data_IF_927763010277
#
_entry.id   IF_927763010277
#
_cell.length_a   1.000
_cell.length_b   1.000
_cell.length_c   1.000
_cell.angle_alpha   90.00
_cell.angle_beta   90.00
_cell.angle_gamma   90.00
#
_symmetry.space_group_name_H-M   'P 1'
#
loop_
_entity.id
_entity.type
_entity.pdbx_description
1 polymer ?
#
# COMPACT_ATOMS: atom_id res chain seq x y z
N UNK A 1 -14.16 -6.30 15.52
CA UNK A 1 -14.30 -5.47 15.36
C UNK A 1 -14.30 -4.35 13.95
N UNK A 2 -14.56 -4.49 13.00
CA UNK A 2 -14.50 -3.55 11.62
C UNK A 2 -13.62 -2.44 11.93
N UNK A 3 -12.37 -2.45 11.40
CA UNK A 3 -11.19 -0.99 11.67
C UNK A 3 -12.45 -0.05 10.94
N UNK A 4 -12.89 1.32 10.99
CA UNK A 4 -14.39 1.92 10.52
C UNK A 4 -12.99 2.96 9.62
N UNK A 5 -13.58 2.32 8.22
CA UNK A 5 -12.39 3.26 7.38
C UNK A 5 -13.00 4.42 6.87
N UNK A 6 -14.10 4.51 7.45
CA UNK A 6 -14.71 6.12 6.81
C UNK A 6 -13.86 6.91 8.15
N UNK A 7 -14.01 6.80 9.40
CA UNK A 7 -12.85 7.58 10.30
C UNK A 7 -11.80 7.86 9.66
N UNK A 8 -11.40 6.68 9.62
CA UNK A 8 -9.34 6.53 9.19
C UNK A 8 -9.47 7.36 7.70
N UNK A 9 -10.05 7.42 7.04
CA UNK A 9 -9.89 8.62 5.85
C UNK A 9 -10.16 10.00 6.16
N UNK A 10 -10.67 10.49 7.34
CA UNK A 10 -10.20 11.60 7.71
C UNK A 10 -9.00 12.24 8.37
N UNK A 11 -8.30 10.96 8.67
CA UNK A 11 -7.07 11.32 9.66
C UNK A 11 -6.33 11.63 8.19
N UNK A 12 -5.09 12.65 8.51
CA UNK A 12 -4.54 13.06 7.10
C UNK A 12 -3.41 12.05 7.45
N UNK A 13 -2.81 12.17 8.52
CA UNK A 13 -1.36 11.74 8.78
C UNK A 13 -1.22 10.58 10.15
N UNK A 14 -0.49 9.29 10.16
CA UNK A 14 -0.16 8.70 11.17
C UNK A 14 0.36 7.79 11.28
N UNK A 15 1.82 8.12 12.20
CA UNK A 15 2.76 6.87 12.28
C UNK A 15 2.70 6.07 13.03
N UNK A 16 3.40 4.74 12.84
CA UNK A 16 3.04 3.48 13.64
C UNK A 16 4.66 2.63 12.99
N UNK A 17 4.70 1.75 13.74
CA UNK A 17 5.60 0.36 12.92
C UNK A 17 4.78 0.12 11.61
N UNK A 18 5.35 -0.02 10.52
CA UNK A 18 4.84 -0.84 9.16
C UNK A 18 4.73 -2.97 9.99
N UNK A 19 4.06 -3.33 9.51
CA UNK A 19 3.07 -4.86 10.24
C UNK A 19 3.00 -5.90 9.24
N UNK A 20 3.18 -5.55 8.01
CA UNK A 20 2.68 -6.01 6.58
C UNK A 20 3.96 -6.33 6.07
N UNK A 21 3.82 -7.84 5.29
CA UNK A 21 5.26 -8.47 5.47
C UNK A 21 6.01 -7.98 4.11
N UNK A 22 6.46 -6.65 4.10
CA UNK A 22 7.11 -5.93 2.73
C UNK A 22 8.58 -5.97 3.21
N UNK A 23 9.28 -5.37 2.50
CA UNK A 23 11.08 -5.33 2.66
C UNK A 23 11.02 -4.02 3.91
N UNK A 24 9.73 -3.18 3.39
CA UNK A 24 9.67 -2.03 5.13
C UNK A 24 9.36 -2.72 6.62
N UNK A 25 8.70 -4.00 6.65
CA UNK A 25 8.82 -4.42 8.08
C UNK A 25 9.16 -4.32 9.28
N UNK A 26 8.72 -3.41 10.05
CA UNK A 26 8.81 -3.19 11.62
C UNK A 26 9.75 -1.65 11.17
N UNK A 27 9.88 -1.04 10.00
CA UNK A 27 10.03 0.47 9.77
C UNK A 27 9.20 1.36 10.48
N UNK A 28 9.53 2.56 11.10
CA UNK A 28 8.94 3.23 11.79
C UNK A 28 8.58 4.18 10.21
N UNK A 29 7.36 4.20 10.43
CA UNK A 29 6.71 4.58 8.85
C UNK A 29 5.33 5.92 9.28
N UNK A 30 5.68 6.85 8.48
CA UNK A 30 4.64 7.65 8.08
C UNK A 30 3.34 7.22 7.08
N UNK A 31 1.88 6.86 8.20
CA UNK A 31 1.01 6.41 7.21
C UNK A 31 0.52 7.84 6.16
N UNK A 32 -0.05 7.97 5.23
CA UNK A 32 -0.30 9.22 4.45
C UNK A 32 -1.53 8.77 3.55
N UNK A 33 -2.70 9.95 4.24
CA UNK A 33 -4.02 9.67 3.43
C UNK A 33 -4.50 10.42 2.00
N UNK A 34 -4.16 10.13 1.33
CA UNK A 34 -4.54 10.80 -0.23
C UNK A 34 -3.24 11.30 -0.79
N UNK A 35 -3.32 12.58 -1.63
CA UNK A 35 -2.03 13.73 -2.18
C UNK A 35 -1.93 14.79 -0.85
N UNK A 36 -0.56 14.76 -1.03
CA UNK A 36 -0.30 16.00 0.44
C UNK A 36 1.04 16.41 -0.31
N UNK A 37 1.42 17.53 -0.11
CA UNK A 37 2.28 18.89 0.15
C UNK A 37 3.71 17.43 0.20
N UNK A 38 4.45 17.11 -0.80
CA UNK A 38 5.78 16.18 -0.66
C UNK A 38 6.62 17.19 0.41
N UNK A 39 6.93 18.11 0.36
CA UNK A 39 7.38 18.95 1.73
C UNK A 39 6.96 18.63 2.88
N UNK A 40 5.95 18.93 3.19
CA UNK A 40 4.96 18.64 4.59
C UNK A 40 5.26 17.45 4.91
N UNK A 41 5.22 16.31 3.84
CA UNK A 41 5.25 15.04 4.34
C UNK A 41 6.76 14.60 4.78
N UNK A 42 8.02 15.74 3.94
CA UNK A 42 9.28 15.52 4.45
C UNK A 42 9.45 15.64 5.95
N UNK A 43 8.72 16.97 6.37
CA UNK A 43 8.90 17.57 7.05
C UNK A 43 8.34 17.04 8.92
N UNK A 44 7.05 16.05 8.17
CA UNK A 44 6.89 15.30 9.31
C UNK A 44 7.33 14.16 9.47
N UNK A 45 7.86 13.01 8.43
CA UNK A 45 9.05 11.82 8.05
C UNK A 45 10.07 12.23 9.21
N UNK A 46 10.65 13.43 9.19
CA UNK A 46 11.74 14.01 9.66
C UNK A 46 11.48 13.90 10.94
N UNK A 47 10.57 14.77 11.38
CA UNK A 47 10.51 15.48 12.81
C UNK A 47 9.86 14.00 13.61
N UNK A 48 8.96 12.78 12.75
CA UNK A 48 8.91 11.68 13.43
C UNK A 48 9.65 10.50 13.47
N UNK A 49 11.24 10.93 13.22
CA UNK A 49 12.10 9.82 12.64
C UNK A 49 11.55 8.28 11.94
N UNK A 50 10.74 8.79 10.88
CA UNK A 50 9.94 7.95 9.62
C UNK A 50 11.18 7.72 8.86
N UNK A 51 11.65 6.94 8.39
CA UNK A 51 12.41 6.36 6.91
C UNK A 51 11.73 5.83 5.78
N UNK A 52 10.35 5.46 6.60
CA UNK A 52 9.60 4.72 5.17
C UNK A 52 8.13 6.02 5.29
N UNK A 53 7.68 6.20 3.97
CA UNK A 53 6.28 6.89 3.72
C UNK A 53 5.18 5.80 3.29
N UNK A 54 4.08 5.68 3.92
CA UNK A 54 3.14 4.29 3.19
C UNK A 54 2.00 5.52 2.73
N UNK A 55 1.63 5.43 1.69
CA UNK A 55 0.36 5.83 0.50
C UNK A 55 -0.87 4.44 0.46
N UNK A 56 -1.65 4.87 0.10
CA UNK A 56 -2.47 3.66 -0.14
C UNK A 56 -3.39 3.31 1.45
N UNK A 57 -2.74 3.63 2.65
CA UNK A 57 -4.13 3.04 3.56
C UNK A 57 -5.10 4.26 3.47
N UNK A 58 -5.70 3.24 4.31
CA UNK A 58 -7.40 3.37 4.49
C UNK A 58 -8.29 3.27 2.64
N UNK A 59 -7.45 2.49 2.23
CA UNK A 59 -7.78 2.58 0.01
C UNK A 59 -7.94 3.83 0.13
N UNK A 60 -6.77 4.81 0.34
CA UNK A 60 -6.92 6.04 -0.27
C UNK A 60 -6.80 6.29 -1.36
N UNK A 61 -6.16 5.86 -2.68
CA UNK A 61 -5.68 5.35 -3.35
C UNK A 61 -6.56 5.19 -4.84
N UNK A 62 -6.29 6.09 -5.33
CA UNK A 62 -7.81 6.50 -6.68
C UNK A 62 -7.38 6.49 -8.42
N UNK A 63 -6.29 6.24 -8.50
CA UNK A 63 -5.89 6.09 -9.27
C UNK A 63 -5.43 7.68 -10.20
N UNK A 64 -4.79 8.34 -9.76
CA UNK A 64 -4.83 9.74 -9.53
C UNK A 64 -3.38 10.07 -10.06
N UNK A 65 -2.32 10.35 -11.36
CA UNK A 65 -1.10 10.43 -11.41
C UNK A 65 -0.60 11.63 -9.97
N UNK A 66 -0.84 12.47 -9.85
CA UNK A 66 -0.53 13.35 -8.70
C UNK A 66 0.30 11.91 -7.50
N UNK A 67 0.10 11.25 -7.06
CA UNK A 67 0.38 10.23 -6.25
C UNK A 67 1.78 9.94 -6.81
N UNK A 68 1.92 9.89 -7.74
CA UNK A 68 3.30 9.36 -8.67
C UNK A 68 4.09 10.47 -8.38
N UNK A 69 3.52 11.93 -8.84
CA UNK A 69 5.12 13.06 -8.86
C UNK A 69 5.01 13.24 -7.25
N UNK A 70 4.27 13.07 -6.15
CA UNK A 70 4.84 12.98 -4.78
C UNK A 70 5.62 12.23 -4.72
N UNK A 71 5.17 10.96 -4.77
CA UNK A 71 6.65 9.97 -4.14
C UNK A 71 7.45 9.81 -5.32
N UNK A 72 7.64 10.10 -6.25
CA UNK A 72 9.18 10.70 -6.77
C UNK A 72 10.34 11.36 -6.28
N UNK A 73 9.51 12.65 -5.73
CA UNK A 73 10.28 13.85 -4.99
C UNK A 73 10.74 13.14 -3.86
N UNK A 74 9.69 12.25 -3.06
CA UNK A 74 9.90 11.08 -1.40
C UNK A 74 11.16 10.57 -2.13
N UNK A 75 11.24 9.74 -3.24
CA UNK A 75 12.23 8.82 -3.33
C UNK A 75 13.33 9.20 -3.87
N UNK A 76 13.21 10.68 -4.69
CA UNK A 76 14.66 11.03 -4.63
C UNK A 76 14.95 11.95 -3.59
N UNK A 77 14.77 12.48 -2.55
CA UNK A 77 14.94 12.46 -1.32
C UNK A 77 15.24 11.27 -0.21
N UNK A 78 15.50 10.52 -0.85
CA UNK A 78 16.00 8.84 -0.08
C UNK A 78 14.97 7.95 0.88
N UNK A 79 13.85 8.82 0.45
CA UNK A 79 13.22 7.83 1.53
C UNK A 79 12.35 6.35 1.19
N UNK A 80 12.00 5.47 1.71
CA UNK A 80 11.62 4.25 1.60
C UNK A 80 9.95 4.44 0.88
N UNK A 81 9.35 4.58 -0.09
CA UNK A 81 7.78 4.71 -0.62
C UNK A 81 7.40 3.63 -0.69
N UNK A 82 6.00 3.26 -0.08
CA UNK A 82 4.98 1.90 -0.32
C UNK A 82 4.01 2.82 -1.21
N UNK A 83 3.26 1.90 -2.18
CA UNK A 83 1.88 2.35 -2.39
C UNK A 83 1.28 1.07 -2.23
N UNK A 84 0.30 1.16 -1.60
CA UNK A 84 -0.56 0.01 -1.37
C UNK A 84 -2.10 0.56 -2.40
N UNK A 85 -2.04 0.21 -3.54
CA UNK A 85 -2.96 -0.05 -4.64
C UNK A 85 -3.93 -1.24 -5.06
N UNK A 86 -5.23 -1.20 -5.47
CA UNK A 86 -5.93 -2.48 -5.84
C UNK A 86 -5.40 -2.80 -7.44
N UNK A 87 -5.23 -4.10 -7.83
CA UNK A 87 -4.74 -4.64 -8.65
C UNK A 87 -5.21 -4.20 -10.14
N UNK A 88 -6.24 -3.43 -10.30
CA UNK A 88 -7.11 -2.83 -11.33
C UNK A 88 -6.12 -1.59 -11.60
N UNK A 89 -4.87 -0.91 -11.02
CA UNK A 89 -4.37 0.40 -10.86
C UNK A 89 -3.20 -0.06 -11.53
N UNK A 90 -3.02 -1.56 -11.73
CA UNK A 90 -1.58 -1.98 -12.15
C UNK A 90 -0.39 -1.91 -13.00
N UNK A 91 -1.19 -1.50 -14.31
CA UNK A 91 -0.85 -0.72 -15.86
C UNK A 91 -0.56 0.54 -15.48
N UNK A 92 -1.51 1.49 -14.93
CA UNK A 92 -0.97 3.07 -14.45
C UNK A 92 0.21 3.23 -13.54
N UNK A 93 0.21 2.34 -12.67
CA UNK A 93 1.30 2.40 -11.45
C UNK A 93 2.47 1.96 -12.25
N UNK A 94 2.52 1.12 -13.32
CA UNK A 94 4.05 0.94 -13.66
C UNK A 94 3.71 1.73 -14.83
N UNK A 95 3.41 2.35 -15.34
CA UNK A 95 3.80 3.90 -16.29
C UNK A 95 4.17 5.01 -15.51
N UNK A 96 4.35 5.15 -14.44
CA UNK A 96 4.41 6.50 -13.60
C UNK A 96 6.12 6.41 -13.54
N UNK A 97 6.70 4.97 -13.97
CA UNK A 97 8.72 5.12 -13.50
C UNK A 97 8.88 5.27 -12.40
N UNK A 98 7.88 4.81 -11.49
CA UNK A 98 8.08 4.37 -9.79
C UNK A 98 9.05 3.29 -10.00
N UNK A 99 8.93 2.05 -10.53
CA UNK A 99 9.49 0.88 -10.61
C UNK A 99 10.89 0.71 -11.00
N UNK A 100 11.48 2.27 -11.28
CA UNK A 100 12.98 2.16 -11.17
C UNK A 100 13.91 2.38 -10.06
N UNK A 101 12.72 2.95 -9.06
CA UNK A 101 13.35 3.13 -7.87
C UNK A 101 13.46 2.03 -7.15
N UNK A 102 14.63 1.81 -6.46
CA UNK A 102 14.73 0.36 -5.75
C UNK A 102 13.98 0.39 -3.96
N UNK A 103 14.30 1.36 -3.65
CA UNK A 103 13.29 1.84 -2.86
C UNK A 103 11.43 2.06 -2.32
N UNK A 104 11.26 1.93 -3.84
CA UNK A 104 9.94 1.91 -4.11
C UNK A 104 9.46 0.52 -3.44
N UNK A 105 8.26 0.32 -3.14
CA UNK A 105 7.68 -0.98 -2.48
C UNK A 105 6.18 -0.88 -2.97
N UNK A 106 5.66 -1.58 -4.61
CA UNK A 106 4.68 -1.61 -4.95
C UNK A 106 3.61 -2.82 -4.28
N UNK A 107 2.87 -2.81 -3.26
CA UNK A 107 1.95 -3.78 -2.23
C UNK A 107 0.55 -3.39 -3.67
N UNK A 108 0.37 -4.70 -4.10
CA UNK A 108 -0.68 -4.85 -5.39
C UNK A 108 -1.74 -5.77 -4.16
N UNK A 109 -2.83 -4.83 -4.20
CA UNK A 109 -3.93 -5.63 -3.60
C UNK A 109 -5.04 -6.49 -4.40
N UNK A 110 -5.22 -7.83 -4.44
CA UNK A 110 -6.18 -8.35 -4.61
C UNK A 110 -7.18 -8.66 -3.79
N UNK A 111 -8.37 -7.93 -3.44
CA UNK A 111 -9.41 -8.28 -2.98
C UNK A 111 -10.52 -8.88 -3.32
N UNK A 112 -10.28 -10.51 -2.62
CA UNK A 112 -10.93 -11.67 -2.30
C UNK A 112 -12.03 -11.61 -1.28
N UNK A 113 -13.21 -10.71 -1.19
CA UNK A 113 -14.34 -11.13 0.02
C UNK A 113 -14.51 -12.35 0.05
N UNK A 114 -14.47 -12.35 1.54
CA UNK A 114 -15.25 -13.77 2.30
C UNK A 114 -14.64 -15.07 1.38
N UNK A 115 -13.18 -14.66 1.80
CA UNK A 115 -12.16 -16.32 1.04
C UNK A 115 -12.41 -17.43 1.49
N UNK A 116 -12.68 -17.53 3.18
CA UNK A 116 -13.28 -18.39 3.39
C UNK A 116 -14.67 -19.47 2.73
N UNK A 117 -15.45 -18.78 2.31
CA UNK A 117 -17.16 -19.22 1.77
C UNK A 117 -16.64 -19.98 0.51
N UNK A 118 -15.24 -19.59 0.20
CA UNK A 118 -14.79 -20.52 -1.47
C UNK A 118 -14.31 -22.00 -0.82
N UNK A 119 -14.86 -23.00 -2.11
CA UNK A 119 -14.72 -24.40 -1.82
C UNK A 119 -13.29 -24.89 -2.08
N UNK A 120 -12.65 -25.97 -1.42
CA UNK A 120 -11.37 -26.44 -1.62
C UNK A 120 -10.42 -26.47 -3.29
N UNK A 121 -11.65 -26.34 -4.34
CA UNK A 121 -11.01 -26.89 -5.56
C UNK A 121 -11.15 -24.84 -6.55
N UNK A 122 -10.84 -23.92 -5.53
CA UNK A 122 -10.97 -22.76 -5.98
C UNK A 122 -9.64 -22.40 -6.41
N UNK A 123 -9.18 -22.06 -7.51
CA UNK A 123 -8.19 -21.61 -7.92
C UNK A 123 -8.31 -19.77 -8.62
N UNK A 124 -6.96 -19.47 -7.76
CA UNK A 124 -6.05 -18.11 -8.65
C UNK A 124 -5.91 -18.10 -9.45
N UNK A 125 -5.80 -17.10 -10.35
CA UNK A 125 -5.32 -17.14 -11.89
C UNK A 125 -4.93 -15.34 -11.91
N UNK A 126 -3.35 -15.61 -12.28
CA UNK A 126 -3.19 -14.38 -12.37
C UNK A 126 -3.17 -14.31 -14.31
N UNK A 127 -3.68 -13.66 -14.49
CA UNK A 127 -4.20 -13.54 -15.96
C UNK A 127 -3.63 -12.51 -16.87
N UNK A 128 -3.84 -12.60 -18.33
CA UNK A 128 -3.41 -11.74 -19.03
C UNK A 128 -4.63 -10.40 -19.14
N UNK A 129 -4.61 -9.37 -19.64
CA UNK A 129 -5.75 -8.51 -20.13
C UNK A 129 -6.60 -9.37 -21.01
N UNK A 130 -6.17 -9.38 -22.37
CA UNK A 130 -6.49 -9.80 -23.32
C UNK A 130 -5.09 -11.00 -24.02
N UNK A 131 -5.87 -11.63 -24.71
CA UNK A 131 -5.06 -12.72 -25.16
C UNK A 131 -3.65 -12.62 -26.07
N UNK A 132 -2.57 -12.68 -25.46
CA UNK A 132 -1.39 -12.00 -25.36
C UNK A 132 -0.54 -10.47 -25.30
N UNK A 133 -1.54 -10.11 -25.08
CA UNK A 133 -1.47 -8.15 -24.68
C UNK A 133 -0.18 -8.55 -23.76
N UNK A 134 -0.66 -8.44 -22.92
CA UNK A 134 0.23 -7.57 -20.92
C UNK A 134 0.50 -8.67 -21.05
N UNK A 135 0.96 -9.80 -20.89
CA UNK A 135 1.55 -11.05 -20.41
C UNK A 135 1.89 -11.91 -21.69
N UNK A 136 3.02 -12.97 -21.30
CA UNK A 136 3.63 -14.09 -22.14
C UNK A 136 3.05 -15.35 -22.01
N UNK A 137 2.23 -15.74 -20.66
CA UNK A 137 0.77 -16.57 -20.65
C UNK A 137 0.45 -16.15 -18.92
N UNK A 138 -0.09 -17.27 -18.32
CA UNK A 138 -1.17 -16.82 -17.01
C UNK A 138 -0.29 -17.88 -15.91
N UNK A 139 -0.05 -17.44 -14.70
CA UNK A 139 0.12 -18.17 -13.95
C UNK A 139 -1.27 -18.94 -13.00
N UNK A 140 -1.50 -19.86 -12.79
CA UNK A 140 -2.85 -20.19 -11.69
C UNK A 140 -1.99 -21.28 -10.86
N UNK A 141 -2.87 -21.11 -9.67
CA UNK A 141 -2.51 -22.11 -8.52
C UNK A 141 -3.55 -22.38 -7.89
N UNK A 142 -4.43 -23.58 -7.04
CA UNK A 142 -4.85 -23.29 -5.82
C UNK A 142 -4.95 -22.26 -4.91
N UNK A 143 -5.93 -21.90 -4.60
CA UNK A 143 -6.25 -20.41 -3.44
C UNK A 143 -5.57 -21.06 -2.16
N UNK A 144 -6.04 -22.27 -1.64
CA UNK A 144 -5.83 -23.14 -0.11
C UNK A 144 -4.31 -22.74 -0.39
N UNK A 145 -3.56 -23.52 -1.02
CA UNK A 145 -2.26 -23.66 -1.20
C UNK A 145 -1.11 -22.37 -1.43
N UNK A 146 -1.95 -21.10 -2.31
CA UNK A 146 -1.42 -20.07 -2.31
C UNK A 146 -1.58 -19.30 -0.77
N UNK A 147 -2.67 -19.11 -0.06
CA UNK A 147 -2.77 -18.88 1.38
C UNK A 147 -1.72 -19.54 2.15
N UNK A 148 -1.67 -20.47 2.11
CA UNK A 148 -1.15 -21.71 3.28
C UNK A 148 0.68 -21.06 3.29
N UNK A 149 0.99 -20.74 2.23
CA UNK A 149 2.39 -20.08 2.46
C UNK A 149 2.55 -18.51 2.59
N UNK A 150 1.38 -18.15 2.28
CA UNK A 150 1.22 -16.30 2.88
C UNK A 150 1.31 -16.32 3.95
N UNK A 151 1.88 -15.24 4.61
CA UNK A 151 1.62 -14.40 5.93
C UNK A 151 0.39 -14.08 5.95
N UNK A 152 -0.31 -14.35 7.05
CA UNK A 152 -1.52 -13.60 7.84
C UNK A 152 -1.21 -13.07 8.68
N UNK A 153 -1.83 -11.40 8.66
CA UNK A 153 -2.05 -10.58 9.67
C UNK A 153 -3.29 -10.33 10.09
N UNK A 154 -3.49 -10.32 11.48
CA UNK A 154 -4.67 -10.74 11.76
C UNK A 154 -5.03 -9.03 12.24
N UNK A 155 -6.09 -8.60 12.05
CA UNK A 155 -6.54 -6.93 12.29
C UNK A 155 -6.01 -6.93 13.67
N UNK A 156 -6.50 -7.67 14.76
CA UNK A 156 -5.69 -7.43 16.15
C UNK A 156 -4.25 -6.97 16.34
N UNK A 157 -3.69 -7.19 15.25
CA UNK A 157 -2.29 -6.22 14.71
C UNK A 157 -2.27 -4.94 14.32
N UNK A 158 -3.38 -4.41 13.75
CA UNK A 158 -3.55 -3.22 13.67
C UNK A 158 -3.51 -2.01 14.69
N UNK A 159 -2.55 -2.17 15.49
CA UNK A 159 -3.10 -1.18 16.59
C UNK A 159 -1.34 -0.41 17.40
N UNK A 160 -1.75 0.27 17.78
CA UNK A 160 -0.85 1.40 18.22
C UNK A 160 -0.01 2.62 17.24
N UNK A 161 -0.71 3.05 16.51
CA UNK A 161 -0.70 4.01 15.12
C UNK A 161 -1.22 5.14 16.09
N UNK A 162 -0.49 6.32 15.83
CA UNK A 162 -0.76 7.63 16.47
C UNK A 162 -1.13 8.60 15.55
N UNK A 163 -1.98 9.24 15.50
CA UNK A 163 -2.88 10.12 14.70
C UNK A 163 -1.95 11.43 14.94
N UNK A 164 -1.29 11.96 13.73
CA UNK A 164 -0.66 13.61 13.71
C UNK A 164 -2.14 14.36 13.44
N UNK A 165 -2.06 15.80 14.32
CA UNK A 165 -3.03 16.43 14.43
C UNK A 165 -2.44 18.25 13.93
N UNK A 166 -2.13 17.88 12.51
CA UNK A 166 -1.70 18.71 11.44
C UNK A 166 -2.31 20.75 11.57
N UNK A 167 -3.54 20.15 12.35
CA UNK A 167 -4.66 21.56 12.68
C UNK A 167 -4.58 22.30 14.16
N UNK A 168 -3.89 21.76 14.86
CA UNK A 168 -3.57 22.06 16.24
C UNK A 168 -2.53 22.55 16.95
N UNK A 169 -1.31 22.66 15.84
CA UNK A 169 0.01 23.22 16.15
C UNK A 169 0.62 24.81 15.56
N UNK A 170 -0.63 25.70 15.62
CA UNK A 170 -0.39 27.13 15.58
C UNK A 170 -0.25 27.35 16.83
#
# INVERSE_FOLDING_TARGET
>A
MALDTAKRKQVIYFVGDEIENTVAKGFRTLFVVGTRDPKEIMDLADHHNCKHIYFGTSQSYDGDGKFATVMKELLENKYWVTLDFGIEYIEKVTETGLMKFERFIPMVSAKIPNIYKLNKNTTLKIDDVTWGHSNTGVWSKNLKEITKHMHYTDWSEYVGDTVIDVDNDN
#
